data_IF_192200565644
#
_entry.id   IF_192200565644
#
_cell.length_a   1.000
_cell.length_b   1.000
_cell.length_c   1.000
_cell.angle_alpha   90.00
_cell.angle_beta   90.00
_cell.angle_gamma   90.00
#
_symmetry.space_group_name_H-M   'P 1'
#
loop_
_entity.id
_entity.type
_entity.pdbx_description
1 polymer ?
#
# COMPACT_ATOMS: atom_id res chain seq x y z
N UNK A 1 -9.60 -1.46 -34.43
CA UNK A 1 -8.53 -1.03 -33.36
C UNK A 1 -8.50 -2.71 -32.89
N UNK A 2 -6.89 -2.58 -32.66
CA UNK A 2 -6.71 -3.78 -32.47
C UNK A 2 -6.90 -3.85 -30.71
N UNK A 3 -6.85 -5.12 -30.30
CA UNK A 3 -7.50 -5.51 -29.26
C UNK A 3 -6.27 -5.04 -28.41
N UNK A 4 -6.57 -4.12 -27.33
CA UNK A 4 -5.14 -3.74 -26.19
C UNK A 4 -4.99 -5.03 -25.14
N UNK A 5 -3.85 -5.34 -24.43
CA UNK A 5 -3.77 -5.96 -23.67
C UNK A 5 -4.07 -5.20 -22.36
N UNK A 6 -4.52 -6.23 -21.00
CA UNK A 6 -5.23 -5.39 -19.91
C UNK A 6 -4.76 -4.54 -19.57
N UNK A 7 -3.15 -4.40 -19.49
CA UNK A 7 -2.16 -3.34 -18.98
C UNK A 7 -2.19 -2.15 -19.94
N UNK A 8 -2.21 -2.04 -21.15
CA UNK A 8 -2.33 -0.65 -22.04
C UNK A 8 -3.81 -0.22 -21.47
N UNK A 9 -4.92 -1.21 -21.53
CA UNK A 9 -5.74 -0.64 -21.35
C UNK A 9 -6.15 -0.24 -20.05
N UNK A 10 -5.97 -0.07 -18.87
CA UNK A 10 -5.39 0.30 -17.71
C UNK A 10 -4.52 1.80 -18.01
N UNK A 11 -3.82 1.24 -18.27
CA UNK A 11 -2.84 2.67 -18.57
C UNK A 11 -3.33 3.78 -19.54
N UNK A 12 -3.70 3.31 -20.59
CA UNK A 12 -4.39 4.40 -21.39
C UNK A 12 -5.65 4.88 -20.66
N UNK A 13 -6.59 4.38 -20.06
CA UNK A 13 -7.67 4.70 -19.11
C UNK A 13 -7.11 5.69 -18.14
N UNK A 14 -5.66 5.64 -17.33
CA UNK A 14 -5.22 6.44 -16.40
C UNK A 14 -4.90 8.21 -17.58
N UNK A 15 -4.03 7.58 -18.55
CA UNK A 15 -4.18 8.67 -19.55
C UNK A 15 -4.73 9.22 -20.18
N UNK A 16 -6.29 9.34 -19.89
CA UNK A 16 -7.24 9.67 -20.76
C UNK A 16 -7.47 9.31 -22.12
N UNK A 17 -7.06 8.24 -22.83
CA UNK A 17 -6.87 7.73 -23.81
C UNK A 17 -7.94 7.13 -24.11
N UNK A 18 -8.10 6.51 -25.77
CA UNK A 18 -9.33 6.00 -25.38
C UNK A 18 -8.76 4.31 -25.66
N UNK A 19 -10.07 3.65 -25.19
CA UNK A 19 -9.81 2.22 -24.92
C UNK A 19 -10.83 1.02 -26.02
N UNK A 20 -10.52 0.01 -25.91
CA UNK A 20 -11.38 -0.65 -26.65
C UNK A 20 -12.85 -0.65 -25.29
N UNK A 21 -12.90 -1.33 -24.08
CA UNK A 21 -13.89 -1.55 -22.84
C UNK A 21 -12.74 -0.91 -22.14
N UNK A 22 -14.28 -0.98 -21.09
CA UNK A 22 -13.93 -0.45 -19.38
C UNK A 22 -12.68 -1.45 -19.01
N UNK A 23 -11.56 -1.14 -18.58
CA UNK A 23 -11.29 -2.40 -17.79
C UNK A 23 -11.94 -2.55 -16.25
N UNK A 24 -11.75 -3.95 -15.96
CA UNK A 24 -11.91 -4.36 -14.78
C UNK A 24 -10.43 -4.28 -13.74
N UNK A 25 -10.50 -3.63 -12.70
CA UNK A 25 -9.23 -3.31 -12.30
C UNK A 25 -9.83 -2.10 -10.87
N UNK A 26 -8.45 -2.60 -9.96
CA UNK A 26 -8.68 -2.05 -8.81
C UNK A 26 -7.31 -1.60 -8.66
N UNK A 27 -7.16 0.11 -8.01
CA UNK A 27 -6.32 0.77 -7.26
C UNK A 27 -5.92 0.64 -6.06
N UNK A 28 -6.03 -0.61 -5.09
CA UNK A 28 -5.95 -0.98 -4.04
C UNK A 28 -5.94 -2.51 -4.39
N UNK A 29 -5.05 -3.16 -3.35
CA UNK A 29 -4.94 -4.59 -3.14
C UNK A 29 -6.21 -5.67 -3.39
N UNK A 30 -6.79 -6.07 -3.80
CA UNK A 30 -7.87 -7.18 -3.82
C UNK A 30 -7.14 -8.76 -3.59
N UNK A 31 -7.99 -9.34 -2.69
CA UNK A 31 -7.53 -10.76 -1.95
C UNK A 31 -9.26 -11.22 -2.14
N UNK A 32 -9.74 -11.94 -2.67
CA UNK A 32 -10.99 -13.15 -2.10
C UNK A 32 -10.48 -14.08 -1.34
N UNK A 33 -11.48 -14.16 -0.46
CA UNK A 33 -10.64 -15.45 0.70
C UNK A 33 -10.50 -16.75 0.05
N UNK A 34 -11.31 -16.98 -1.57
CA UNK A 34 -11.12 -18.25 -2.17
C UNK A 34 -9.54 -18.20 -2.43
N UNK A 35 -8.75 -17.34 -2.62
CA UNK A 35 -7.57 -17.26 -3.14
C UNK A 35 -6.95 -17.76 -1.50
N UNK A 36 -7.02 -17.84 -1.00
CA UNK A 36 -6.12 -18.16 0.45
C UNK A 36 -6.87 -19.29 0.59
N UNK A 37 -7.84 -19.92 0.21
CA UNK A 37 -8.06 -20.91 0.43
C UNK A 37 -7.59 -22.30 -0.42
N UNK A 38 -7.57 -21.56 -2.01
CA UNK A 38 -6.88 -22.26 -2.83
C UNK A 38 -5.49 -22.68 -2.26
N UNK A 39 -5.19 -21.74 -2.32
CA UNK A 39 -3.14 -21.80 -1.93
C UNK A 39 -2.64 -22.80 -0.67
N UNK A 40 -4.09 -23.11 0.43
CA UNK A 40 -3.72 -23.79 1.81
C UNK A 40 -3.05 -23.25 2.64
N UNK A 41 -2.99 -21.70 2.53
CA UNK A 41 -2.24 -20.71 3.36
C UNK A 41 -3.22 -20.18 5.10
N UNK A 42 -2.56 -19.59 5.80
CA UNK A 42 -2.82 -18.77 6.46
C UNK A 42 -2.98 -17.45 5.58
N UNK A 43 -4.20 -16.73 6.17
CA UNK A 43 -4.01 -15.21 6.05
C UNK A 43 -3.12 -14.16 6.25
N UNK A 44 -2.27 -14.69 7.34
CA UNK A 44 -1.30 -13.88 7.78
C UNK A 44 0.27 -13.92 7.10
N UNK A 45 0.69 -15.15 6.22
CA UNK A 45 1.99 -15.02 5.39
C UNK A 45 1.53 -14.64 3.94
N UNK A 46 0.62 -14.13 3.56
CA UNK A 46 0.91 -13.03 2.56
C UNK A 46 1.61 -11.72 3.00
N UNK A 47 1.29 -11.81 4.17
CA UNK A 47 2.22 -10.21 5.01
C UNK A 47 3.68 -10.35 5.80
N UNK A 48 4.00 -11.86 5.20
CA UNK A 48 5.00 -12.57 6.15
C UNK A 48 6.27 -13.01 5.05
N UNK A 49 5.74 -13.12 3.36
CA UNK A 49 6.45 -13.83 2.52
C UNK A 49 6.73 -13.33 1.59
N UNK A 50 7.00 -12.42 0.28
CA UNK A 50 7.01 -12.01 -0.69
C UNK A 50 6.50 -13.16 -1.92
N UNK A 51 6.90 -14.31 -1.95
CA UNK A 51 6.63 -15.55 -2.72
C UNK A 51 4.77 -15.21 -2.36
N UNK A 52 4.48 -15.62 -1.12
CA UNK A 52 2.83 -15.57 -1.13
C UNK A 52 2.08 -14.21 -1.08
N UNK A 53 2.69 -13.60 -1.10
CA UNK A 53 2.25 -12.06 -1.35
C UNK A 53 2.06 -11.56 -2.77
N UNK A 54 3.29 -12.03 -3.36
CA UNK A 54 3.22 -12.00 -4.74
C UNK A 54 2.02 -12.59 -5.36
N UNK A 55 1.98 -14.35 -5.25
CA UNK A 55 1.46 -15.35 -5.58
C UNK A 55 -0.43 -15.06 -5.16
N UNK A 56 -0.65 -14.73 -4.25
CA UNK A 56 -2.43 -13.88 -3.89
C UNK A 56 -2.44 -12.88 -5.18
N UNK A 57 -1.79 -12.16 -5.47
CA UNK A 57 -2.24 -10.99 -6.32
C UNK A 57 -2.61 -11.57 -7.33
N UNK A 58 -1.10 -12.40 -7.92
CA UNK A 58 -1.64 -13.36 -9.37
C UNK A 58 -2.59 -14.30 -9.52
N UNK A 59 -2.86 -14.71 -8.61
CA UNK A 59 -3.85 -15.77 -8.14
C UNK A 59 -5.19 -15.05 -8.18
N UNK A 60 -5.33 -13.77 -7.36
CA UNK A 60 -6.80 -12.83 -7.27
C UNK A 60 -6.97 -12.68 -9.08
N UNK A 61 -5.76 -12.04 -9.71
CA UNK A 61 -6.36 -11.22 -10.86
C UNK A 61 -6.17 -12.43 -12.07
N UNK A 62 -5.70 -13.42 -11.82
CA UNK A 62 -6.10 -14.54 -12.90
C UNK A 62 -7.48 -15.22 -12.57
N UNK A 63 -7.81 -15.49 -11.25
CA UNK A 63 -8.70 -15.97 -10.86
C UNK A 63 -10.31 -15.06 -11.01
N UNK A 64 -9.92 -14.34 -10.74
CA UNK A 64 -11.55 -13.09 -11.09
C UNK A 64 -11.44 -11.84 -12.10
N UNK A 65 -10.47 -12.13 -12.87
CA UNK A 65 -10.48 -11.52 -14.08
C UNK A 65 -9.64 -9.99 -14.07
N UNK A 66 -9.00 -9.60 -12.86
CA UNK A 66 -8.79 -8.18 -12.44
C UNK A 66 -7.68 -8.02 -13.50
N UNK A 67 -7.15 -6.68 -14.12
CA UNK A 67 -6.48 -6.29 -15.06
C UNK A 67 -5.57 -5.05 -14.35
N UNK A 68 -5.32 -5.67 -13.13
CA UNK A 68 -4.51 -4.98 -11.83
C UNK A 68 -4.13 -6.05 -11.01
N UNK A 69 -2.86 -6.15 -10.48
CA UNK A 69 -2.23 -6.68 -9.50
C UNK A 69 -2.00 -5.88 -8.82
N UNK A 70 -2.18 -5.42 -7.35
CA UNK A 70 -1.73 -4.23 -6.08
C UNK A 70 -1.46 -4.89 -4.77
N UNK A 71 -0.18 -4.31 -4.48
CA UNK A 71 -0.04 -4.56 -3.17
C UNK A 71 0.65 -3.78 -2.14
N UNK A 72 1.26 -3.35 -0.78
CA UNK A 72 0.94 -4.49 -0.11
C UNK A 72 -0.46 -4.55 0.42
N UNK A 73 -0.74 -5.89 1.25
CA UNK A 73 -1.98 -6.06 1.93
C UNK A 73 -2.49 -5.23 2.99
N UNK A 74 -1.99 -4.34 3.85
CA UNK A 74 -2.07 -3.75 5.07
C UNK A 74 -1.38 -2.38 5.23
N UNK A 75 -1.88 -1.59 5.63
CA UNK A 75 -1.58 0.06 5.87
C UNK A 75 -0.74 -0.05 6.74
N UNK A 76 0.38 -1.13 7.02
CA UNK A 76 1.45 -1.17 8.35
C UNK A 76 2.92 -1.15 7.98
N UNK A 77 2.91 -1.24 6.87
CA UNK A 77 4.41 -1.24 6.06
C UNK A 77 5.40 -0.37 6.04
N UNK A 78 4.59 0.83 5.87
CA UNK A 78 5.76 2.24 6.26
C UNK A 78 5.57 2.65 7.44
N UNK A 79 4.58 2.59 8.55
CA UNK A 79 5.06 2.84 9.90
C UNK A 79 5.68 1.88 10.54
N UNK A 80 6.26 0.17 10.23
CA UNK A 80 7.21 -0.67 10.52
C UNK A 80 8.09 0.23 10.18
N UNK A 81 8.48 0.32 8.87
CA UNK A 81 9.97 0.95 8.16
C UNK A 81 10.38 1.90 8.91
N UNK A 82 9.25 2.65 9.45
CA UNK A 82 9.92 4.12 10.31
C UNK A 82 9.63 3.62 11.83
N UNK A 83 10.22 2.62 12.04
CA UNK A 83 10.71 1.91 13.06
C UNK A 83 9.21 1.49 14.67
N UNK A 84 8.47 1.66 13.82
CA UNK A 84 7.02 1.04 14.67
C UNK A 84 6.76 -0.60 14.94
N UNK A 85 6.75 -0.86 16.18
CA UNK A 85 6.26 -2.31 16.20
C UNK A 85 4.90 -2.98 15.54
N UNK A 86 4.76 -4.00 15.21
CA UNK A 86 3.41 -4.42 14.36
C UNK A 86 3.22 -5.42 15.22
N UNK A 87 2.06 -5.63 14.76
CA UNK A 87 1.51 -7.32 15.00
C UNK A 87 1.03 -7.55 13.96
N UNK A 88 1.85 -8.55 13.65
CA UNK A 88 1.45 -9.48 12.19
C UNK A 88 0.64 -10.69 12.50
N UNK A 89 0.07 -10.78 13.47
CA UNK A 89 -1.03 -11.99 13.83
C UNK A 89 -0.48 -13.79 13.32
N UNK A 90 1.00 -13.53 12.97
CA UNK A 90 1.74 -14.78 12.63
C UNK A 90 0.91 -16.54 12.68
N UNK A 91 0.64 -16.32 14.23
CA UNK A 91 0.06 -17.80 14.53
C UNK A 91 -1.52 -17.59 14.52
N UNK A 92 -2.26 -16.60 13.90
CA UNK A 92 -3.58 -16.70 13.80
C UNK A 92 -4.35 -17.51 12.27
N UNK A 93 -5.09 -18.19 12.62
CA UNK A 93 -5.99 -18.79 11.79
C UNK A 93 -7.04 -18.15 11.28
N UNK A 94 -7.33 -17.06 11.62
CA UNK A 94 -8.07 -15.81 10.90
C UNK A 94 -7.25 -14.95 9.93
N UNK A 95 -8.56 -14.30 9.47
CA UNK A 95 -8.30 -13.15 8.79
C UNK A 95 -8.55 -12.11 9.80
N UNK A 96 -7.07 -11.67 10.06
CA UNK A 96 -6.63 -10.44 11.18
C UNK A 96 -5.36 -9.91 10.03
N UNK A 97 -5.41 -8.42 10.07
CA UNK A 97 -4.81 -7.86 9.08
C UNK A 97 -4.07 -7.25 10.19
N UNK A 98 -2.77 -6.78 10.04
CA UNK A 98 -1.21 -6.03 10.74
C UNK A 98 -2.15 -4.91 11.20
N UNK A 99 -1.59 -4.66 12.39
CA UNK A 99 -1.47 -3.26 13.55
C UNK A 99 -0.76 -2.94 13.90
N UNK A 100 -0.37 -1.51 14.48
CA UNK A 100 0.43 -0.65 14.93
C UNK A 100 0.25 -0.49 16.28
N UNK A 101 0.57 -1.17 16.85
CA UNK A 101 -0.08 -1.49 18.46
C UNK A 101 0.86 -0.30 19.27
N UNK A 102 1.53 0.36 18.88
CA UNK A 102 2.39 1.09 19.80
C UNK A 102 2.92 2.75 18.14
N UNK A 103 2.17 3.97 19.21
CA UNK A 103 2.40 4.90 18.18
C UNK A 103 3.61 5.66 19.36
N UNK A 104 3.96 6.97 18.23
CA UNK A 104 4.31 7.98 19.01
C UNK A 104 3.20 8.86 19.81
N UNK A 105 4.01 9.01 20.89
CA UNK A 105 3.18 9.88 22.13
C UNK A 105 3.13 11.71 21.97
N UNK A 106 4.10 12.28 21.29
CA UNK A 106 4.19 13.81 21.35
C UNK A 106 4.66 13.39 19.54
N UNK A 107 4.51 14.55 18.98
CA UNK A 107 5.12 15.25 17.37
C UNK A 107 6.46 15.36 17.48
N UNK A 108 7.11 15.65 18.67
CA UNK A 108 8.50 15.59 18.43
C UNK A 108 9.36 13.93 19.08
N UNK A 109 8.80 13.22 18.84
CA UNK A 109 9.33 12.06 19.03
C UNK A 109 9.42 11.18 17.64
N UNK A 110 9.08 11.93 16.98
CA UNK A 110 9.04 11.33 15.16
C UNK A 110 10.33 11.83 14.23
N UNK A 111 11.35 11.00 14.59
CA UNK A 111 12.60 10.63 13.80
C UNK A 111 12.03 9.60 12.32
N UNK A 112 12.59 10.31 11.13
CA UNK A 112 12.38 9.56 10.20
C UNK A 112 13.38 9.30 9.67
N UNK A 113 13.99 7.98 9.59
CA UNK A 113 14.92 7.11 9.25
C UNK A 113 15.38 7.39 7.82
N UNK A 114 16.75 8.19 7.23
CA UNK A 114 17.22 8.59 6.47
C UNK A 114 17.02 7.10 5.10
N UNK A 115 17.29 5.85 5.43
CA UNK A 115 16.78 4.54 4.95
C UNK A 115 15.41 3.66 5.31
N UNK A 116 14.53 4.16 5.68
CA UNK A 116 13.28 3.72 6.62
C UNK A 116 12.93 3.02 5.10
N UNK A 117 13.05 2.95 3.74
CA UNK A 117 12.62 2.24 2.64
C UNK A 117 13.73 0.91 2.62
N UNK A 118 14.61 0.71 3.52
CA UNK A 118 15.35 -0.70 3.37
C UNK A 118 14.73 -1.63 4.76
N UNK A 119 14.17 -0.49 5.60
CA UNK A 119 13.84 -1.08 6.97
C UNK A 119 12.15 -2.14 7.09
N UNK A 120 12.36 -2.81 8.12
CA UNK A 120 10.79 -3.89 8.01
C UNK A 120 11.07 -4.51 6.91
N UNK A 121 9.33 -4.73 6.83
CA UNK A 121 9.15 -5.32 5.07
C UNK A 121 9.26 -5.30 4.22
N UNK A 122 10.33 -4.25 3.84
CA UNK A 122 10.20 -3.05 2.59
C UNK A 122 11.08 -4.15 1.82
N UNK A 123 12.07 -4.69 2.01
CA UNK A 123 13.00 -5.62 1.15
C UNK A 123 12.04 -6.87 0.55
N UNK A 124 11.62 -7.25 1.88
CA UNK A 124 10.37 -8.58 1.19
C UNK A 124 9.38 -8.24 0.22
N UNK A 125 8.92 -6.69 0.49
CA UNK A 125 7.98 -6.36 -0.52
C UNK A 125 8.36 -6.03 -1.84
N UNK A 126 9.44 -5.50 -1.71
CA UNK A 126 10.47 -4.98 -2.90
C UNK A 126 10.31 -6.38 -3.60
N UNK A 127 10.65 -7.64 -3.23
CA UNK A 127 10.67 -9.19 -3.60
C UNK A 127 9.53 -9.38 -4.30
N UNK A 128 8.78 -8.89 -3.85
CA UNK A 128 6.87 -8.96 -4.00
C UNK A 128 6.91 -8.27 -5.10
N UNK A 129 7.38 -7.20 -5.36
CA UNK A 129 6.67 -6.42 -6.89
C UNK A 129 8.02 -6.90 -7.69
N UNK A 130 9.26 -6.83 -7.47
CA UNK A 130 10.23 -7.69 -8.41
C UNK A 130 8.95 -8.86 -9.09
N UNK A 131 8.74 -9.97 -8.43
CA UNK A 131 8.38 -10.65 -9.05
C UNK A 131 6.82 -10.79 -9.71
N UNK A 132 6.11 -9.91 -9.06
CA UNK A 132 4.72 -9.03 -10.29
C UNK A 132 4.95 -8.50 -11.33
N UNK A 133 5.81 -7.72 -11.20
CA UNK A 133 6.81 -7.21 -12.96
C UNK A 133 6.88 -7.94 -13.68
N UNK A 134 8.01 -9.35 -13.38
CA UNK A 134 8.20 -9.65 -14.39
C UNK A 134 7.29 -11.19 -15.20
N UNK A 135 6.34 -10.91 -13.97
CA UNK A 135 4.72 -11.64 -14.88
C UNK A 135 3.93 -11.09 -15.71
N UNK A 136 4.00 -9.47 -15.29
CA UNK A 136 3.45 -8.70 -15.90
C UNK A 136 3.99 -8.17 -17.46
N UNK A 137 4.97 -8.64 -18.19
CA UNK A 137 5.43 -8.35 -19.26
C UNK A 137 4.83 -8.84 -20.46
N UNK A 138 3.97 -9.99 -20.36
CA UNK A 138 3.27 -10.16 -21.23
C UNK A 138 2.10 -9.64 -21.36
N UNK A 139 1.73 -8.45 -20.49
CA UNK A 139 0.41 -7.37 -20.58
C UNK A 139 -0.59 -8.05 -20.01
N UNK A 140 -0.74 -9.35 -19.47
CA UNK A 140 -1.79 -9.55 -18.24
C UNK A 140 -2.34 -8.77 -17.68
N UNK A 141 -1.39 -8.05 -16.80
CA UNK A 141 -2.06 -6.91 -15.85
C UNK A 141 -0.92 -5.68 -15.58
N UNK A 142 -1.86 -4.82 -15.21
CA UNK A 142 -0.94 -3.47 -14.58
C UNK A 142 -0.38 -3.91 -13.21
N UNK A 143 0.30 -3.27 -12.85
CA UNK A 143 1.36 -3.82 -11.50
C UNK A 143 1.24 -2.24 -10.98
N UNK A 144 0.27 -2.32 -9.92
CA UNK A 144 0.12 -1.21 -8.86
C UNK A 144 0.72 -1.39 -7.28
N UNK A 145 0.84 -0.23 -7.09
CA UNK A 145 1.16 0.30 -5.34
C UNK A 145 0.12 1.43 -4.77
N UNK A 146 -0.06 1.47 -3.61
CA UNK A 146 -0.73 1.95 -3.31
C UNK A 146 -0.08 2.54 -1.55
N UNK A 147 -0.39 3.62 -0.88
CA UNK A 147 -0.23 4.43 -0.08
C UNK A 147 -0.80 5.15 0.64
N UNK A 148 -0.61 5.52 2.14
CA UNK A 148 -1.11 6.17 2.72
C UNK A 148 -0.83 7.49 2.42
N UNK A 149 -2.31 8.79 2.41
CA UNK A 149 -1.99 9.85 1.92
C UNK A 149 -0.80 10.51 3.67
N UNK A 150 -0.99 11.88 3.46
CA UNK A 150 0.03 12.13 4.48
C UNK A 150 -0.94 12.40 6.16
N UNK A 151 -2.16 12.97 6.05
CA UNK A 151 -3.01 12.98 6.89
C UNK A 151 -3.19 11.46 8.08
N UNK A 152 -3.81 10.52 7.20
CA UNK A 152 -4.01 8.71 7.00
C UNK A 152 -2.37 8.20 7.76
N UNK A 153 -1.25 8.49 6.74
CA UNK A 153 0.00 8.21 7.46
C UNK A 153 0.11 8.77 9.09
N UNK A 154 -0.19 9.70 9.36
CA UNK A 154 -0.07 10.53 10.42
C UNK A 154 -0.80 9.81 11.77
N UNK A 155 -2.07 9.16 11.23
CA UNK A 155 -3.28 8.88 12.13
C UNK A 155 -2.68 6.88 12.36
N UNK A 156 -1.92 6.64 11.30
CA UNK A 156 -0.66 5.28 11.98
C UNK A 156 -0.56 5.21 12.94
N UNK A 157 0.94 6.61 12.94
CA UNK A 157 2.25 6.43 13.62
C UNK A 157 1.80 7.48 14.63
N UNK A 158 0.80 8.11 15.16
CA UNK A 158 1.00 8.99 16.13
C UNK A 158 -1.04 8.71 16.50
N UNK A 159 -1.52 8.71 17.56
CA UNK A 159 -2.24 8.51 17.94
C UNK A 159 -3.42 9.88 17.51
N UNK A 160 -4.61 9.42 17.14
CA UNK A 160 -5.54 10.17 16.14
C UNK A 160 -5.97 11.36 17.32
N UNK A 161 -6.49 11.23 18.16
CA UNK A 161 -6.68 11.91 19.48
C UNK A 161 -5.55 13.08 19.34
N UNK A 162 -4.30 12.89 19.56
CA UNK A 162 -3.51 13.94 19.41
C UNK A 162 -3.16 14.83 17.97
N UNK A 163 -3.39 13.58 17.30
CA UNK A 163 -3.48 15.03 15.61
C UNK A 163 -4.52 16.08 15.51
N UNK A 164 -5.96 15.28 15.83
CA UNK A 164 -6.71 16.17 15.81
C UNK A 164 -7.00 17.17 16.89
N UNK A 165 -6.81 17.19 18.20
CA UNK A 165 -7.00 18.06 19.24
C UNK A 165 -5.27 19.10 18.88
N UNK A 166 -4.48 18.74 18.70
CA UNK A 166 -3.58 19.46 18.39
C UNK A 166 -3.44 20.09 16.85
N UNK A 167 -4.29 20.19 15.82
CA UNK A 167 -4.41 20.61 14.55
C UNK A 167 -5.59 21.86 15.49
N UNK A 168 -5.96 22.05 16.70
CA UNK A 168 -6.75 23.03 16.75
C UNK A 168 -6.03 23.84 17.78
N UNK A 169 -5.07 23.49 18.59
CA UNK A 169 -4.27 24.10 19.63
C UNK A 169 -2.78 24.16 19.33
N UNK A 170 -2.14 23.38 18.70
CA UNK A 170 -0.46 23.47 18.14
C UNK A 170 -0.67 23.36 16.44
N UNK A 171 -1.37 24.11 16.12
CA UNK A 171 -1.54 24.29 13.99
C UNK A 171 -0.08 24.52 13.60
N UNK A 172 1.08 24.86 14.02
CA UNK A 172 2.10 25.19 13.15
C UNK A 172 3.26 23.39 13.47
N UNK A 173 2.90 23.14 14.45
CA UNK A 173 3.90 21.62 15.20
C UNK A 173 3.24 20.49 14.06
N UNK A 174 1.92 20.69 14.23
CA UNK A 174 0.86 19.68 13.12
C UNK A 174 1.19 19.68 11.88
N UNK A 175 1.26 21.13 11.26
CA UNK A 175 1.61 21.28 10.01
C UNK A 175 3.36 20.89 9.45
N UNK A 176 4.03 21.19 10.72
CA UNK A 176 5.45 20.48 10.59
C UNK A 176 5.24 19.10 9.97
N UNK A 177 4.91 18.59 11.22
CA UNK A 177 4.56 16.77 11.39
C UNK A 177 4.29 16.59 9.80
N UNK A 178 3.20 17.01 9.66
CA UNK A 178 2.14 16.55 7.79
C UNK A 178 3.32 16.74 6.72
N UNK A 179 3.83 17.52 6.77
CA UNK A 179 5.03 17.91 5.95
C UNK A 179 6.01 16.69 6.00
N UNK A 180 6.28 16.68 7.59
CA UNK A 180 7.84 15.29 7.45
C UNK A 180 6.71 14.06 7.01
N UNK A 181 5.85 13.92 7.04
CA UNK A 181 4.71 12.65 6.73
C UNK A 181 4.53 12.85 4.91
N UNK A 182 4.45 13.97 4.61
CA UNK A 182 4.23 14.09 3.28
C UNK A 182 6.00 13.55 2.31
N UNK A 183 7.04 14.17 3.23
CA UNK A 183 8.47 13.59 2.24
C UNK A 183 8.62 12.05 2.87
N UNK A 184 7.50 11.69 3.58
CA UNK A 184 7.81 10.20 3.62
C UNK A 184 6.92 9.49 2.84
N UNK A 185 5.63 10.03 2.22
CA UNK A 185 4.74 9.79 1.36
C UNK A 185 5.34 10.21 -0.66
N UNK A 186 6.02 11.18 -0.51
CA UNK A 186 6.98 11.52 -1.43
C UNK A 186 7.94 9.93 -1.65
N UNK A 187 8.88 9.81 -0.81
CA UNK A 187 9.97 9.26 -1.14
C UNK A 187 9.76 7.50 -1.06
N UNK A 188 8.45 7.14 -0.68
CA UNK A 188 7.37 5.73 -0.58
C UNK A 188 7.61 5.65 -2.14
N UNK A 189 6.72 7.09 -2.49
CA UNK A 189 6.19 6.98 -4.04
C UNK A 189 7.18 6.67 -5.21
N UNK A 190 8.26 7.43 -4.81
CA UNK A 190 9.71 7.15 -5.86
C UNK A 190 10.49 6.43 -5.46
N UNK A 191 10.62 5.27 -4.17
CA UNK A 191 10.79 4.28 -4.27
C UNK A 191 10.14 3.01 -5.01
N UNK A 192 8.54 2.75 -5.25
CA UNK A 192 7.79 2.38 -5.99
C UNK A 192 8.16 2.33 -6.83
N UNK A 193 8.14 3.79 -7.69
CA UNK A 193 8.29 4.31 -9.32
C UNK A 193 9.79 3.76 -9.45
N UNK A 194 10.66 3.77 -8.68
CA UNK A 194 12.05 2.86 -9.15
C UNK A 194 11.77 1.60 -9.35
N UNK A 195 11.09 0.53 -8.43
CA UNK A 195 11.11 -0.54 -8.87
C UNK A 195 10.32 -0.96 -10.35
N UNK A 196 9.67 0.04 -10.74
CA UNK A 196 8.70 0.07 -11.91
C UNK A 196 7.34 -0.44 -11.98
N UNK A 197 6.99 -0.21 -11.47
CA UNK A 197 5.17 -0.04 -10.93
C UNK A 197 5.03 1.01 -11.93
N UNK A 198 3.56 0.26 -12.56
CA UNK A 198 3.05 1.12 -13.48
C UNK A 198 2.45 2.09 -13.08
N UNK A 199 1.51 2.77 -11.71
CA UNK A 199 1.29 3.00 -11.54
C UNK A 199 0.96 3.06 -9.68
N UNK A 200 0.46 4.27 -8.87
CA UNK A 200 0.71 4.32 -7.36
C UNK A 200 -0.47 5.42 -7.58
N UNK A 201 -1.15 4.14 -6.60
CA UNK A 201 -2.97 4.80 -5.78
C UNK A 201 -2.38 5.68 -3.98
N UNK A 202 -2.51 6.94 -4.11
CA UNK A 202 -2.09 7.84 -3.37
C UNK A 202 -4.11 7.47 -2.35
N UNK A 203 -3.53 7.04 -1.11
CA UNK A 203 -5.69 6.94 -0.18
C UNK A 203 -5.21 8.25 0.77
N UNK A 204 -6.09 9.04 0.67
CA UNK A 204 -6.12 10.13 1.89
C UNK A 204 -7.44 9.67 2.93
N UNK A 205 -7.70 9.01 3.71
CA UNK A 205 -8.96 8.98 4.46
C UNK A 205 -8.99 9.96 5.66
N UNK A 206 -9.83 10.63 6.12
CA UNK A 206 -10.36 11.00 7.22
C UNK A 206 -9.91 12.83 7.01
N UNK A 207 -9.05 13.48 5.81
CA UNK A 207 -8.74 15.00 5.47
C UNK A 207 -10.33 15.53 5.41
N UNK A 208 -11.85 14.86 5.05
CA UNK A 208 -12.23 15.50 4.81
C UNK A 208 -12.86 16.75 6.15
N UNK A 209 -14.28 17.56 5.28
CA UNK A 209 -14.04 18.76 6.02
C UNK A 209 -14.95 18.67 7.25
N UNK A 210 -15.83 17.29 7.20
CA UNK A 210 -16.95 17.03 7.79
C UNK A 210 -15.79 16.44 9.62
N UNK A 211 -14.45 16.08 9.21
CA UNK A 211 -13.44 15.58 10.30
C UNK A 211 -12.95 16.62 11.14
N UNK A 212 -12.33 17.51 9.89
CA UNK A 212 -11.18 18.60 10.56
C UNK A 212 -12.29 20.14 10.53
#
# INVERSE_FOLDING_TARGET
>A
MAELTSKERVLKLFRKEAIDTMPFFSGMSMLPIQVIDEMGIRFAQIHTSAEYMAESALKSARMFGFESAVIPYDMCTIPEALGRGINLYDKSEGILFPTVPTKWQTLAEVEIPSDFMEQGRMPMIDQAYQKLIDESKNGEFAVGAWLLGPFTMAGQVIELDLLLKGAKKYKDQVDEFLRKMTDVVIAAGQHYQSLGVDFINIREMGSGTDIL
#
